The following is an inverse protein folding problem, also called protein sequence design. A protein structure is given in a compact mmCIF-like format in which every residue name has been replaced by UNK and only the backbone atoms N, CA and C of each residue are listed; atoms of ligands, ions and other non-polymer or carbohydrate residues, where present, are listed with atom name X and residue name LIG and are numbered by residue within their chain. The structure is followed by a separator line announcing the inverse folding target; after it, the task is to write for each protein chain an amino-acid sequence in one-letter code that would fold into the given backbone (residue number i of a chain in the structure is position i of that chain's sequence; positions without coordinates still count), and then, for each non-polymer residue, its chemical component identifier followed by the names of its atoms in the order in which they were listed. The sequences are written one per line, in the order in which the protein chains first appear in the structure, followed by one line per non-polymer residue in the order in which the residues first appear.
data_IF_099479662342
#
_entry.id   IF_099479662342
#
_cell.length_a   1.000
_cell.length_b   1.000
_cell.length_c   1.000
_cell.angle_alpha   90.00
_cell.angle_beta   90.00
_cell.angle_gamma   90.00
#
_symmetry.space_group_name_H-M   'P 1'
#
loop_
_entity.id
_entity.type
_entity.pdbx_description
1 polymer ?
#
# COMPACT_ATOMS: atom_id res chain seq x y z
N UNK A 1 -46.56 23.49 -20.39
CA UNK A 1 -45.98 22.81 -21.01
C UNK A 1 -44.22 22.60 -20.41
N UNK A 2 -43.57 23.88 -20.84
CA UNK A 2 -42.32 24.07 -20.45
C UNK A 2 -41.88 23.63 -18.77
N UNK A 3 -42.27 24.03 -17.98
CA UNK A 3 -42.28 24.33 -16.99
C UNK A 3 -41.58 22.83 -16.28
N UNK A 4 -42.50 21.96 -16.75
CA UNK A 4 -42.58 20.10 -16.70
C UNK A 4 -41.47 19.83 -16.90
N UNK A 5 -40.87 20.50 -18.25
CA UNK A 5 -39.80 19.88 -19.55
C UNK A 5 -38.74 20.26 -19.02
N UNK A 6 -38.48 21.63 -18.09
CA UNK A 6 -37.05 22.03 -17.38
C UNK A 6 -36.70 21.26 -15.96
N UNK A 7 -37.83 20.81 -15.56
CA UNK A 7 -37.81 20.27 -14.28
C UNK A 7 -37.19 18.70 -14.55
N UNK A 8 -37.74 18.31 -15.20
CA UNK A 8 -37.19 16.74 -15.62
C UNK A 8 -35.58 17.35 -16.41
N UNK A 9 -35.04 18.02 -17.55
CA UNK A 9 -33.85 18.37 -17.44
C UNK A 9 -32.71 18.73 -16.70
N UNK A 10 -33.41 18.75 -15.66
CA UNK A 10 -32.45 19.96 -14.70
C UNK A 10 -32.33 18.50 -13.46
N UNK A 11 -33.59 17.97 -13.25
CA UNK A 11 -32.93 16.43 -12.74
C UNK A 11 -32.25 15.28 -13.40
N UNK A 12 -32.45 15.25 -14.73
CA UNK A 12 -31.28 14.24 -15.48
C UNK A 12 -29.74 15.28 -15.49
N UNK A 13 -29.95 16.59 -15.79
CA UNK A 13 -28.15 17.08 -15.39
C UNK A 13 -27.82 17.08 -14.35
N UNK A 14 -28.22 16.72 -12.78
CA UNK A 14 -28.12 16.66 -11.82
C UNK A 14 -27.71 15.18 -11.32
N UNK A 15 -28.61 14.39 -11.92
CA UNK A 15 -28.47 12.79 -11.49
C UNK A 15 -28.69 12.01 -13.00
N UNK A 16 -27.83 12.36 -13.60
CA UNK A 16 -28.24 11.30 -14.88
C UNK A 16 -28.26 9.87 -15.02
N UNK A 17 -27.35 9.04 -13.76
CA UNK A 17 -27.73 7.83 -13.24
C UNK A 17 -28.61 7.18 -12.60
N UNK A 18 -29.03 6.16 -12.36
CA UNK A 18 -30.29 5.77 -11.60
C UNK A 18 -29.20 4.36 -11.50
N UNK A 19 -29.12 4.01 -10.31
CA UNK A 19 -28.15 2.62 -9.55
C UNK A 19 -29.35 2.33 -8.76
N UNK A 20 -29.28 0.38 -9.49
CA UNK A 20 -30.45 -0.26 -8.68
C UNK A 20 -29.41 -1.46 -7.97
N UNK A 21 -29.43 -1.76 -6.89
CA UNK A 21 -28.57 -3.76 -6.33
C UNK A 21 -29.52 -4.16 -6.62
N UNK A 22 -28.96 -5.38 -7.39
CA UNK A 22 -29.59 -6.94 -7.26
C UNK A 22 -28.42 -8.12 -6.47
N UNK A 23 -28.74 -8.28 -5.20
CA UNK A 23 -28.34 -9.21 -4.64
C UNK A 23 -28.66 -11.40 -5.42
N UNK A 24 -27.38 -11.56 -5.53
CA UNK A 24 -27.64 -12.92 -6.19
C UNK A 24 -26.96 -13.78 -4.89
N UNK A 25 -27.65 -15.29 -4.80
CA UNK A 25 -27.05 -16.27 -4.11
C UNK A 25 -26.12 -16.65 -4.51
N UNK A 26 -24.80 -16.49 -3.62
CA UNK A 26 -23.85 -16.87 -4.24
C UNK A 26 -23.23 -17.87 -2.71
N UNK A 27 -22.47 -18.88 -2.74
CA UNK A 27 -22.08 -20.16 -2.40
C UNK A 27 -20.71 -19.44 -1.56
N UNK A 28 -20.42 -18.94 -0.47
CA UNK A 28 -19.25 -18.35 -0.09
C UNK A 28 -18.38 -19.08 -0.17
N UNK A 29 -18.09 -20.80 -0.72
CA UNK A 29 -16.86 -21.17 -1.54
C UNK A 29 -16.87 -20.66 -3.00
N UNK A 30 -17.64 -19.67 -3.55
CA UNK A 30 -17.42 -19.44 -5.03
C UNK A 30 -16.78 -17.96 -4.67
N UNK A 31 -16.70 -17.43 -3.51
CA UNK A 31 -15.86 -16.29 -3.47
C UNK A 31 -14.72 -15.82 -3.39
N UNK A 32 -13.77 -15.89 -5.02
CA UNK A 32 -12.50 -15.89 -4.28
C UNK A 32 -11.78 -14.61 -2.90
N UNK A 33 -10.92 -15.36 -2.22
CA UNK A 33 -10.68 -14.85 -1.20
C UNK A 33 -9.74 -13.52 -1.88
N UNK A 34 -10.17 -11.96 -0.59
CA UNK A 34 -9.40 -10.66 -1.44
C UNK A 34 -7.82 -11.03 -1.63
N UNK A 35 -7.25 -10.09 -1.77
CA UNK A 35 -6.10 -9.77 -1.51
C UNK A 35 -5.84 -8.80 0.23
N UNK A 36 -4.72 -9.13 1.11
CA UNK A 36 -4.99 -8.42 2.32
C UNK A 36 -3.49 -8.17 2.41
N UNK A 37 -3.11 -6.98 2.57
CA UNK A 37 -2.16 -6.22 2.95
C UNK A 37 -2.00 -5.89 4.24
N UNK A 38 -1.18 -5.93 5.27
CA UNK A 38 -1.05 -5.77 6.67
C UNK A 38 0.28 -4.79 6.52
N UNK A 39 0.23 -3.47 7.06
CA UNK A 39 0.86 -2.78 7.55
C UNK A 39 1.36 -2.11 8.65
N UNK A 40 2.59 -1.84 9.52
CA UNK A 40 3.33 -1.82 10.26
C UNK A 40 2.73 -0.37 10.65
N UNK A 41 2.23 0.51 11.84
CA UNK A 41 1.74 1.39 11.92
C UNK A 41 3.28 2.27 12.50
N UNK A 42 3.91 1.80 12.79
CA UNK A 42 5.51 2.05 13.22
C UNK A 42 6.54 1.80 11.91
N UNK A 43 6.64 3.04 11.08
CA UNK A 43 7.08 3.17 10.23
C UNK A 43 8.61 2.78 10.09
N UNK A 44 8.97 3.04 10.77
CA UNK A 44 10.88 3.05 11.07
C UNK A 44 11.52 2.23 12.13
N UNK A 45 11.88 0.91 12.15
CA UNK A 45 12.52 0.20 12.98
C UNK A 45 13.24 1.46 14.32
N UNK A 46 13.20 1.06 15.30
CA UNK A 46 14.05 1.63 16.38
C UNK A 46 15.61 1.35 16.53
N UNK A 47 15.67 0.33 15.87
CA UNK A 47 17.19 0.21 15.49
C UNK A 47 18.01 0.65 14.50
N UNK A 48 17.52 1.00 13.44
CA UNK A 48 17.46 2.12 12.24
C UNK A 48 17.87 2.83 12.45
N UNK A 49 16.83 3.89 12.84
CA UNK A 49 16.76 5.02 13.64
C UNK A 49 17.89 5.76 14.05
N UNK A 50 17.92 4.69 15.17
CA UNK A 50 19.71 5.08 16.09
C UNK A 50 20.66 4.98 15.20
N UNK A 51 20.78 4.33 14.38
CA UNK A 51 22.02 4.15 13.44
C UNK A 51 22.05 5.33 12.24
N UNK A 52 21.07 6.12 11.95
CA UNK A 52 20.76 6.90 11.11
C UNK A 52 21.48 8.15 12.14
N UNK A 53 20.94 8.09 13.39
CA UNK A 53 21.36 9.43 13.68
C UNK A 53 22.50 9.60 14.41
N UNK A 54 23.16 8.31 14.45
CA UNK A 54 24.76 7.87 14.83
C UNK A 54 25.63 8.16 13.90
N UNK A 55 25.01 7.50 12.22
CA UNK A 55 25.74 8.20 11.35
C UNK A 55 25.91 9.56 10.45
N UNK A 56 25.01 10.09 10.78
CA UNK A 56 24.96 11.98 10.91
C UNK A 56 24.75 12.04 9.10
N UNK A 57 24.20 11.33 8.32
CA UNK A 57 23.96 11.58 6.92
C UNK A 57 22.63 12.51 7.10
N UNK A 58 23.00 13.81 6.52
CA UNK A 58 21.76 14.93 6.22
C UNK A 58 20.67 14.46 6.05
N UNK A 59 21.00 13.78 4.57
CA UNK A 59 19.63 13.39 3.86
C UNK A 59 18.87 12.53 4.09
N UNK A 60 19.80 11.44 4.87
CA UNK A 60 18.71 9.90 5.63
C UNK A 60 18.18 10.94 7.31
N UNK A 61 18.70 11.67 7.96
CA UNK A 61 18.33 12.51 8.71
C UNK A 61 16.88 13.25 9.13
N UNK A 62 17.21 13.90 7.20
CA UNK A 62 15.56 14.82 7.18
C UNK A 62 14.71 13.31 6.80
N UNK A 63 15.12 12.37 5.90
CA UNK A 63 14.16 11.64 5.49
C UNK A 63 13.27 10.72 6.61
N UNK A 64 14.34 10.58 7.59
CA UNK A 64 14.13 10.19 8.97
C UNK A 64 12.93 10.76 9.82
N UNK A 65 12.79 12.19 10.03
CA UNK A 65 12.43 13.52 10.71
C UNK A 65 11.28 13.29 10.04
N UNK A 66 11.06 13.70 8.87
CA UNK A 66 9.72 13.86 7.73
C UNK A 66 8.55 12.37 7.89
N UNK A 67 9.33 11.45 8.16
CA UNK A 67 8.54 9.56 8.42
C UNK A 67 8.04 10.37 9.90
N UNK A 68 8.73 10.61 10.88
CA UNK A 68 8.85 10.39 12.27
C UNK A 68 8.16 11.59 13.04
N UNK A 69 8.59 12.78 12.46
CA UNK A 69 7.94 14.42 13.11
C UNK A 69 7.85 15.48 11.89
N UNK A 70 6.38 15.28 11.18
CA UNK A 70 6.35 16.20 10.07
C UNK A 70 6.32 17.84 10.48
N UNK A 71 6.49 18.37 12.12
CA UNK A 71 6.93 19.09 12.51
C UNK A 71 7.65 20.26 12.74
N UNK A 72 9.24 20.19 11.57
CA UNK A 72 10.01 20.25 11.75
C UNK A 72 10.08 21.09 10.11
N UNK A 73 9.94 22.38 9.86
CA UNK A 73 9.87 22.76 8.79
C UNK A 73 11.59 23.05 8.36
N UNK A 74 11.90 22.10 7.49
CA UNK A 74 13.35 21.78 6.87
C UNK A 74 13.15 22.67 5.83
N UNK A 75 14.52 23.58 5.66
CA UNK A 75 14.82 24.60 5.11
C UNK A 75 15.84 24.33 3.41
N UNK A 76 15.97 23.16 4.11
CA UNK A 76 16.78 22.15 2.59
C UNK A 76 16.61 21.80 1.73
N UNK A 77 15.32 22.38 0.57
CA UNK A 77 14.99 21.70 -0.69
C UNK A 77 15.83 21.12 -1.34
N UNK A 78 16.63 20.14 -1.01
CA UNK A 78 17.86 19.15 -1.40
C UNK A 78 16.63 18.09 -2.88
N UNK A 79 17.04 18.28 -3.57
CA UNK A 79 15.33 17.20 -4.35
C UNK A 79 16.47 15.80 -4.38
N UNK A 80 15.48 14.87 -3.93
CA UNK A 80 15.86 13.20 -3.82
C UNK A 80 15.49 12.85 -4.70
N UNK A 81 15.89 11.69 -5.16
CA UNK A 81 15.66 10.29 -6.58
C UNK A 81 14.56 9.70 -5.78
N UNK A 82 13.52 9.41 -6.44
CA UNK A 82 12.75 7.88 -5.86
C UNK A 82 13.46 7.11 -5.50
N UNK A 83 14.81 6.42 -6.00
CA UNK A 83 15.65 5.14 -5.75
C UNK A 83 15.96 5.58 -4.76
N UNK A 84 16.68 6.61 -3.81
CA UNK A 84 16.75 6.65 -2.52
C UNK A 84 15.90 6.66 -1.50
N UNK A 85 14.43 7.59 -1.82
CA UNK A 85 13.91 7.04 -0.63
C UNK A 85 13.36 5.58 -0.69
N UNK A 86 13.20 4.88 -2.02
CA UNK A 86 12.94 3.50 -2.05
C UNK A 86 13.50 2.53 -1.12
N UNK A 87 15.20 2.93 -1.31
CA UNK A 87 16.13 2.15 -0.65
C UNK A 87 15.87 2.65 1.09
N UNK A 88 15.51 3.55 1.10
CA UNK A 88 15.45 4.35 2.72
C UNK A 88 14.73 3.59 3.29
N UNK A 89 13.52 3.23 2.66
CA UNK A 89 12.17 2.70 3.34
C UNK A 89 12.23 1.52 3.61
N UNK A 90 13.27 0.96 2.60
CA UNK A 90 13.58 -0.54 2.53
C UNK A 90 13.76 -0.90 3.59
N UNK A 91 14.84 -0.13 3.89
CA UNK A 91 15.88 -0.38 5.02
C UNK A 91 15.36 -0.27 6.37
N UNK A 92 14.69 0.80 6.42
CA UNK A 92 13.76 1.22 7.76
C UNK A 92 12.47 0.75 8.35
N UNK A 93 11.86 0.10 7.33
CA UNK A 93 11.13 -0.64 7.27
C UNK A 93 10.86 -2.16 8.32
N UNK A 94 9.99 -3.01 8.37
CA UNK A 94 9.84 -3.94 8.91
C UNK A 94 9.40 -4.93 8.08
N UNK A 95 10.29 -6.19 7.58
CA UNK A 95 9.80 -7.11 6.86
C UNK A 95 8.89 -7.83 7.02
N UNK A 96 8.23 -8.45 5.86
CA UNK A 96 7.28 -9.69 6.60
C UNK A 96 7.90 -10.78 7.55
N UNK A 97 8.54 -11.44 6.96
CA UNK A 97 9.47 -12.41 8.14
C UNK A 97 9.83 -11.76 9.58
N UNK A 98 10.05 -10.54 9.88
CA UNK A 98 9.55 -10.02 11.07
C UNK A 98 8.55 -10.07 11.57
N UNK A 99 7.46 -9.38 11.16
CA UNK A 99 6.28 -9.50 11.50
C UNK A 99 5.51 -10.55 11.47
N UNK A 100 5.66 -11.44 10.77
CA UNK A 100 4.63 -12.68 9.87
C UNK A 100 5.47 -13.82 10.71
N UNK A 101 5.08 -14.47 12.17
CA UNK A 101 5.84 -15.90 13.07
C UNK A 101 4.90 -16.56 12.74
N UNK A 102 3.57 -16.32 12.22
CA UNK A 102 2.49 -17.39 12.56
C UNK A 102 1.71 -17.44 11.52
N UNK A 103 1.37 -18.16 10.31
CA UNK A 103 0.64 -18.42 9.32
C UNK A 103 -0.29 -19.47 9.05
N UNK A 104 -1.27 -19.47 8.85
CA UNK A 104 -2.52 -20.91 8.97
C UNK A 104 -3.32 -20.28 7.46
N UNK A 105 -3.48 -21.04 6.39
CA UNK A 105 -4.44 -21.01 5.39
C UNK A 105 -5.25 -22.30 5.03
N UNK A 106 -6.61 -22.26 4.95
CA UNK A 106 -7.53 -23.15 5.08
C UNK A 106 -7.81 -23.97 5.78
N UNK A 107 -7.15 -23.50 7.14
CA UNK A 107 -7.05 -24.81 8.16
C UNK A 107 -5.73 -25.28 7.99
N UNK A 108 -4.78 -25.34 6.75
CA UNK A 108 -3.36 -25.52 7.04
C UNK A 108 -1.92 -24.55 7.43
N UNK A 109 -1.03 -24.87 8.29
CA UNK A 109 -0.14 -24.32 8.78
C UNK A 109 0.80 -23.80 7.32
N UNK A 110 1.01 -22.41 7.08
CA UNK A 110 1.96 -22.58 5.86
C UNK A 110 3.00 -21.74 6.29
N UNK A 111 4.13 -21.46 5.78
CA UNK A 111 5.59 -20.50 6.08
C UNK A 111 4.60 -19.21 5.77
N UNK A 112 5.16 -18.23 6.60
CA UNK A 112 4.65 -16.59 6.26
C UNK A 112 5.55 -16.34 5.06
N UNK A 113 6.83 -16.31 5.09
CA UNK A 113 7.63 -16.52 4.02
C UNK A 113 7.25 -16.29 2.79
N UNK A 114 6.61 -17.59 2.23
CA UNK A 114 5.97 -18.24 1.33
C UNK A 114 4.37 -17.35 0.95
N UNK A 115 3.86 -17.33 2.02
CA UNK A 115 2.27 -16.66 1.35
C UNK A 115 2.54 -14.87 1.29
N UNK A 116 3.18 -14.42 2.20
CA UNK A 116 3.00 -12.94 2.84
C UNK A 116 4.54 -12.10 1.30
N UNK A 117 4.24 -11.56 0.74
CA UNK A 117 5.11 -10.78 0.29
C UNK A 117 5.72 -9.39 0.05
N UNK A 118 6.58 -8.86 0.55
CA UNK A 118 6.82 -6.98 0.77
C UNK A 118 6.33 -6.52 0.22
N UNK A 119 5.56 -5.13 0.06
CA UNK A 119 4.99 -4.24 -1.02
C UNK A 119 5.17 -3.07 -0.21
N UNK A 120 5.76 -2.38 -1.19
CA UNK A 120 6.19 -0.84 -0.21
C UNK A 120 4.59 0.33 -1.02
N UNK A 121 4.38 1.08 0.40
CA UNK A 121 2.87 1.40 -0.06
C UNK A 121 3.61 3.24 0.63
N UNK A 122 2.18 4.05 0.83
CA UNK A 122 2.16 4.84 1.51
C UNK A 122 2.40 5.14 2.96
N UNK A 123 1.97 4.33 3.43
CA UNK A 123 2.52 3.90 4.73
C UNK A 123 3.90 3.00 4.97
N UNK A 124 4.80 3.16 3.92
CA UNK A 124 5.66 2.11 3.80
C UNK A 124 6.05 0.69 3.60
N UNK A 125 6.95 0.34 4.50
CA UNK A 125 6.99 -1.16 3.87
C UNK A 125 6.01 -2.29 4.47
N UNK A 126 5.07 -3.15 3.60
CA UNK A 126 3.67 -3.39 4.49
C UNK A 126 3.79 -5.15 3.42
N UNK A 127 3.38 -6.08 3.70
CA UNK A 127 3.45 -7.51 3.71
C UNK A 127 1.52 -7.42 3.07
N UNK A 128 1.58 -8.11 1.79
CA UNK A 128 0.58 -8.67 0.72
C UNK A 128 0.70 -10.11 0.56
N UNK A 129 -0.59 -10.28 1.05
CA UNK A 129 -1.06 -12.00 0.68
C UNK A 129 -1.93 -11.70 -0.72
N UNK A 130 -2.22 -12.89 -1.18
CA UNK A 130 -3.27 -13.01 -2.32
C UNK A 130 -3.25 -11.95 -3.50
N UNK A 131 -2.45 -11.06 -3.71
CA UNK A 131 -2.93 -10.12 -4.66
C UNK A 131 -2.38 -10.69 -5.85
N UNK A 132 -3.30 -10.14 -6.58
CA UNK A 132 -3.15 -10.49 -8.16
C UNK A 132 -1.32 -9.80 -8.79
N UNK A 133 -0.66 -10.36 -9.16
CA UNK A 133 0.44 -10.29 -10.31
C UNK A 133 0.70 -9.01 -11.08
N UNK A 134 1.34 -8.11 -10.89
CA UNK A 134 1.04 -6.97 -11.58
C UNK A 134 1.01 -6.85 -13.46
N UNK A 135 1.22 -8.20 -13.89
CA UNK A 135 1.08 -8.21 -15.17
C UNK A 135 -0.46 -8.69 -15.40
N UNK A 136 -1.72 -8.54 -14.57
CA UNK A 136 -2.46 -8.76 -14.47
C UNK A 136 -3.46 -7.50 -13.67
N UNK A 137 -3.16 -6.81 -12.85
CA UNK A 137 -3.45 -5.48 -12.71
C UNK A 137 -3.43 -4.06 -13.47
N UNK A 138 -1.88 -4.05 -13.92
CA UNK A 138 -1.30 -3.05 -14.59
C UNK A 138 -1.40 -3.02 -16.53
N UNK A 139 -1.69 -2.01 -16.93
CA UNK A 139 -1.38 -1.85 -18.53
C UNK A 139 0.06 -1.66 -18.47
N UNK A 140 0.92 -1.06 -18.09
CA UNK A 140 2.35 -1.17 -18.32
C UNK A 140 3.54 -1.85 -16.89
N UNK A 141 3.65 -3.04 -16.56
CA UNK A 141 4.16 -3.55 -15.91
C UNK A 141 5.09 -2.71 -15.45
N UNK A 142 6.26 -1.95 -15.99
CA UNK A 142 7.18 -1.59 -15.73
C UNK A 142 7.79 -0.61 -14.83
N UNK A 143 6.43 0.23 -14.88
CA UNK A 143 6.14 1.59 -14.26
C UNK A 143 6.18 1.61 -12.86
N UNK A 144 6.59 0.26 -11.77
CA UNK A 144 6.14 -0.33 -10.97
C UNK A 144 7.68 -0.55 -9.99
N UNK A 145 8.19 0.39 -8.56
CA UNK A 145 8.57 -0.36 -8.00
C UNK A 145 8.51 -1.48 -7.45
N UNK A 146 8.97 -3.00 -7.81
CA UNK A 146 8.40 -4.61 -7.91
C UNK A 146 9.93 -4.37 -6.58
N UNK A 147 9.59 -4.76 -5.35
CA UNK A 147 10.06 -5.22 -4.64
C UNK A 147 10.21 -7.14 -5.50
N UNK A 148 11.66 -7.56 -4.77
CA UNK A 148 11.74 -9.13 -5.69
C UNK A 148 10.14 -9.70 -4.52
N UNK A 149 9.01 -10.25 -5.31
CA UNK A 149 7.95 -10.80 -4.83
C UNK A 149 8.11 -12.19 -5.64
N UNK A 150 7.87 -12.96 -4.44
CA UNK A 150 7.89 -14.58 -5.04
C UNK A 150 6.46 -14.45 -4.89
N UNK A 151 5.36 -14.92 -5.96
CA UNK A 151 4.45 -15.35 -5.35
C UNK A 151 4.21 -17.01 -5.80
N UNK A 152 3.68 -17.71 -4.80
CA UNK A 152 3.01 -18.91 -5.49
C UNK A 152 2.20 -18.69 -6.07
#
# INVERSE_FOLDING_TARGET
ASYYISNIYAKWNSSPVIISFSPFDADLSSIPFPAVTICNMNQVKKTEALKIKADGNPMELKLLNDLCNGNEVDTLSTPYNWTTLRNFLIRVGTSCTDMMKVCEWSSDPKDCDELFNNDLTDEGLCCSFNRLPPNYIFRNPNSISLLNQTYP
#
